data_IF_523404224503
#
_entry.id   IF_523404224503
#
_cell.length_a   1.000
_cell.length_b   1.000
_cell.length_c   1.000
_cell.angle_alpha   90.00
_cell.angle_beta   90.00
_cell.angle_gamma   90.00
#
_symmetry.space_group_name_H-M   'P 1'
#
loop_
_entity.id
_entity.type
_entity.pdbx_description
1 polymer ?
#
# COMPACT_ATOMS: atom_id res chain seq x y z
N UNK A 1 -12.45 14.30 9.96
CA UNK A 1 -13.02 13.78 8.82
C UNK A 1 -12.40 12.31 8.86
N UNK A 2 -13.13 11.39 8.71
CA UNK A 2 -12.52 9.95 8.40
C UNK A 2 -12.08 9.80 7.10
N UNK A 3 -10.67 9.59 6.73
CA UNK A 3 -10.40 9.76 5.42
C UNK A 3 -10.50 8.02 5.18
N UNK A 4 -11.32 7.74 4.26
CA UNK A 4 -11.60 6.09 4.05
C UNK A 4 -10.57 5.54 3.16
N UNK A 5 -9.80 4.93 3.52
CA UNK A 5 -9.09 3.94 2.66
C UNK A 5 -9.25 2.92 1.64
N UNK A 6 -8.35 3.03 0.78
CA UNK A 6 -8.99 1.86 -1.20
C UNK A 6 -9.48 0.79 -0.13
N UNK A 7 -8.62 -0.19 1.18
CA UNK A 7 -9.64 -1.47 1.36
C UNK A 7 -11.04 -1.08 1.97
N UNK A 8 -11.53 0.15 2.89
CA UNK A 8 -12.24 0.51 3.03
C UNK A 8 -13.53 0.66 2.22
N UNK A 9 -13.33 1.26 1.15
CA UNK A 9 -14.29 0.96 -0.05
C UNK A 9 -14.63 -0.32 -0.47
N UNK A 10 -13.54 -0.74 -0.92
CA UNK A 10 -13.64 -2.47 -0.93
C UNK A 10 -14.39 -3.32 0.01
N UNK A 11 -13.94 -2.93 1.08
CA UNK A 11 -14.85 -3.65 2.41
C UNK A 11 -16.41 -2.59 1.82
N UNK A 12 -16.60 -1.76 1.89
CA UNK A 12 -18.38 -1.25 1.36
C UNK A 12 -18.72 -1.93 0.17
N UNK A 13 -17.76 -1.84 -0.64
CA UNK A 13 -18.25 -3.06 -2.17
C UNK A 13 -18.67 -4.15 -2.04
N UNK A 14 -17.80 -4.95 -0.89
CA UNK A 14 -18.01 -6.55 -0.39
C UNK A 14 -19.16 -6.49 0.18
N UNK A 15 -19.31 -5.77 1.41
CA UNK A 15 -21.07 -5.48 1.68
C UNK A 15 -22.32 -5.14 1.72
N UNK A 16 -22.36 -4.45 -0.03
CA UNK A 16 -23.75 -4.67 -0.44
C UNK A 16 -24.16 -3.30 -0.71
N UNK A 17 -23.49 -2.72 -0.44
CA UNK A 17 -24.36 -1.29 -0.81
C UNK A 17 -24.42 -0.98 -2.31
N UNK A 18 -24.69 -2.04 -2.92
CA UNK A 18 -25.58 -2.14 -3.93
C UNK A 18 -26.67 -1.69 -4.15
N UNK A 19 -27.17 -0.11 -4.37
CA UNK A 19 -28.56 0.02 -4.56
C UNK A 19 -28.86 0.05 -6.22
N UNK A 20 -29.02 -1.08 -6.24
CA UNK A 20 -29.87 -1.97 -7.42
C UNK A 20 -31.29 -1.92 -7.17
N UNK A 21 -31.68 -1.66 -6.20
CA UNK A 21 -33.54 -1.78 -6.09
C UNK A 21 -33.49 -0.16 -5.20
N UNK A 22 -33.39 1.18 -5.58
CA UNK A 22 -33.65 2.05 -5.75
C UNK A 22 -34.38 2.54 -7.47
N UNK A 23 -35.45 1.90 -7.23
CA UNK A 23 -36.55 2.28 -8.21
C UNK A 23 -36.17 4.19 -8.53
N UNK A 24 -35.79 4.23 -9.64
CA UNK A 24 -35.94 5.41 -10.57
C UNK A 24 -37.23 6.54 -9.68
N UNK A 25 -37.03 7.48 -9.32
CA UNK A 25 -37.48 8.78 -8.96
C UNK A 25 -36.56 9.50 -9.54
N UNK A 26 -37.23 9.97 -11.05
CA UNK A 26 -36.34 10.87 -11.34
C UNK A 26 -37.13 12.57 -10.99
N UNK A 27 -36.32 12.82 -9.98
CA UNK A 27 -36.83 14.30 -9.10
C UNK A 27 -35.99 15.47 -9.76
N UNK A 28 -36.51 16.51 -10.52
CA UNK A 28 -36.51 18.03 -10.68
C UNK A 28 -35.00 17.99 -9.90
N UNK A 29 -33.78 18.02 -10.69
CA UNK A 29 -32.47 18.85 -9.44
C UNK A 29 -32.80 20.45 -8.30
N UNK A 30 -32.42 20.41 -7.48
CA UNK A 30 -31.60 21.53 -7.06
C UNK A 30 -30.82 22.48 -8.14
N UNK A 31 -31.38 23.29 -8.59
CA UNK A 31 -30.61 24.30 -9.70
C UNK A 31 -29.27 25.01 -8.89
N UNK A 32 -29.01 24.78 -7.29
CA UNK A 32 -28.39 25.25 -7.14
C UNK A 32 -27.07 24.81 -6.62
N UNK A 33 -27.16 23.32 -6.52
CA UNK A 33 -25.74 22.15 -6.16
C UNK A 33 -24.46 22.96 -6.54
N UNK A 34 -23.68 23.46 -5.72
CA UNK A 34 -22.16 23.61 -5.76
C UNK A 34 -21.54 22.43 -5.42
N UNK A 35 -20.36 22.01 -6.43
CA UNK A 35 -19.63 20.93 -6.12
C UNK A 35 -18.29 21.67 -5.04
N UNK A 36 -18.31 20.77 -3.45
CA UNK A 36 -17.44 21.40 -2.78
C UNK A 36 -16.64 20.28 -2.77
N UNK A 37 -14.70 20.21 -3.53
CA UNK A 37 -14.32 18.55 -3.70
C UNK A 37 -13.44 19.63 -2.51
N UNK A 38 -12.93 18.42 -1.97
CA UNK A 38 -12.15 18.76 -0.84
C UNK A 38 -10.11 18.84 -1.40
N UNK A 39 -9.91 19.42 -0.70
CA UNK A 39 -8.18 19.38 -1.16
C UNK A 39 -7.35 17.80 -0.98
N UNK A 40 -6.39 17.99 -1.78
CA UNK A 40 -5.76 16.60 -1.97
C UNK A 40 -5.15 16.56 -0.67
N UNK A 41 -4.94 15.44 0.22
CA UNK A 41 -4.24 14.54 1.51
C UNK A 41 -3.21 13.56 0.79
N UNK A 42 -2.09 14.09 1.15
CA UNK A 42 -1.40 12.59 1.00
C UNK A 42 -1.50 11.67 1.99
N UNK A 43 -2.15 10.31 1.84
CA UNK A 43 -1.97 9.48 2.48
C UNK A 43 -0.84 8.77 3.69
N UNK A 44 0.05 8.17 2.40
CA UNK A 44 1.18 7.83 2.45
C UNK A 44 1.93 7.99 1.27
N UNK A 45 3.76 7.06 1.24
CA UNK A 45 4.56 7.31 0.67
C UNK A 45 5.41 5.96 0.89
N UNK A 46 5.60 5.26 -0.16
CA UNK A 46 6.83 4.03 -0.30
C UNK A 46 8.09 4.63 -0.10
N UNK A 47 9.18 5.32 0.80
CA UNK A 47 10.52 5.53 0.32
C UNK A 47 11.59 3.84 0.09
N UNK A 48 12.49 4.36 -0.93
CA UNK A 48 13.25 3.43 -1.07
C UNK A 48 14.99 3.91 -0.66
N UNK A 49 15.79 3.42 0.05
CA UNK A 49 17.01 4.11 0.48
C UNK A 49 17.90 2.77 0.16
N UNK A 50 19.34 3.09 0.50
CA UNK A 50 20.37 2.84 0.53
C UNK A 50 21.11 2.29 1.97
N UNK A 51 21.17 0.92 1.81
CA UNK A 51 22.77 0.72 3.08
C UNK A 51 24.07 0.63 2.41
N UNK A 52 24.80 0.83 3.17
CA UNK A 52 26.48 0.68 2.70
C UNK A 52 27.08 -0.04 2.37
N UNK A 53 26.49 -1.58 2.56
CA UNK A 53 26.71 -2.95 1.75
C UNK A 53 25.52 -3.58 1.96
N UNK A 54 25.89 -5.13 1.21
CA UNK A 54 25.45 -5.86 1.57
C UNK A 54 24.99 -6.33 2.54
N UNK A 55 24.10 -7.41 2.75
CA UNK A 55 23.40 -7.54 3.78
C UNK A 55 23.36 -9.43 4.28
N UNK A 56 23.84 -10.31 5.16
CA UNK A 56 23.67 -11.79 4.88
C UNK A 56 22.18 -12.19 5.90
N UNK A 57 21.01 -12.23 4.81
CA UNK A 57 20.11 -12.27 4.85
C UNK A 57 19.69 -13.78 6.03
N UNK A 58 20.09 -14.61 6.00
CA UNK A 58 20.21 -16.22 6.60
C UNK A 58 20.84 -15.96 8.21
N UNK A 59 22.04 -15.36 8.36
CA UNK A 59 21.98 -14.72 9.50
C UNK A 59 21.89 -13.66 10.82
N UNK A 60 21.66 -12.59 9.72
CA UNK A 60 20.96 -11.78 10.45
C UNK A 60 19.64 -11.74 10.49
N UNK A 61 18.79 -12.32 10.10
CA UNK A 61 17.22 -12.49 10.56
C UNK A 61 17.07 -13.09 11.19
N UNK A 62 17.74 -14.56 11.99
CA UNK A 62 18.08 -15.03 12.87
C UNK A 62 18.32 -14.65 13.89
N UNK A 63 19.27 -13.78 14.00
CA UNK A 63 20.25 -13.25 15.14
C UNK A 63 19.10 -11.72 15.46
N UNK A 64 18.63 -11.43 14.57
CA UNK A 64 17.78 -10.01 15.26
C UNK A 64 16.64 -10.18 16.56
N UNK A 65 16.62 -9.57 17.21
CA UNK A 65 15.77 -9.61 18.43
C UNK A 65 14.12 -9.54 18.66
N UNK A 66 13.23 -9.83 19.05
CA UNK A 66 11.65 -10.12 19.12
C UNK A 66 11.65 -8.92 20.59
N UNK A 67 11.26 -8.49 20.46
CA UNK A 67 10.81 -7.48 21.83
C UNK A 67 9.21 -8.01 21.92
N UNK A 68 8.79 -8.80 22.86
CA UNK A 68 7.47 -8.45 23.39
C UNK A 68 6.07 -7.68 22.89
N UNK A 69 5.08 -8.35 22.62
CA UNK A 69 4.12 -6.77 21.90
C UNK A 69 3.71 -6.10 23.13
N UNK A 70 3.48 -6.37 24.79
CA UNK A 70 2.95 -6.01 25.45
C UNK A 70 4.04 -4.60 26.34
N UNK A 71 5.51 -4.60 25.67
CA UNK A 71 6.50 -4.08 26.35
C UNK A 71 6.08 -2.47 25.55
N UNK A 72 6.60 -1.74 26.27
CA UNK A 72 6.56 -0.17 26.23
C UNK A 72 7.49 0.15 25.79
N UNK A 73 8.44 -0.74 24.93
CA UNK A 73 10.27 0.02 24.44
C UNK A 73 10.15 -0.04 22.71
N UNK A 74 11.23 0.67 22.39
CA UNK A 74 11.56 0.50 20.89
C UNK A 74 12.03 -0.72 20.59
N UNK A 75 11.23 -1.19 19.36
CA UNK A 75 11.91 -2.62 18.84
C UNK A 75 11.55 -3.23 17.33
N UNK A 76 11.94 -4.47 17.45
CA UNK A 76 11.09 -5.13 16.42
C UNK A 76 10.02 -5.76 17.14
N UNK A 77 8.92 -5.92 16.78
CA UNK A 77 8.05 -6.81 17.47
C UNK A 77 7.32 -8.24 16.15
N UNK A 78 8.00 -7.69 14.90
CA UNK A 78 7.67 -8.79 14.14
C UNK A 78 8.79 -8.99 13.11
N UNK A 79 9.16 -10.04 12.59
CA UNK A 79 10.15 -10.34 11.39
C UNK A 79 9.61 -11.46 10.54
N UNK A 80 9.75 -11.01 9.56
CA UNK A 80 9.19 -11.95 8.30
C UNK A 80 10.43 -12.36 6.93
N UNK A 81 10.53 -13.51 6.96
CA UNK A 81 11.67 -14.12 5.75
C UNK A 81 11.07 -14.79 4.77
N UNK A 82 10.95 -15.23 3.63
CA UNK A 82 10.73 -16.17 2.44
C UNK A 82 12.30 -16.93 2.22
N UNK A 83 12.35 -18.37 3.02
CA UNK A 83 13.75 -19.17 2.64
C UNK A 83 13.28 -20.33 1.37
N UNK A 84 14.26 -20.57 1.25
CA UNK A 84 14.63 -21.35 -0.16
C UNK A 84 15.85 -22.36 0.36
N UNK A 85 14.83 -23.43 0.55
CA UNK A 85 16.42 -24.75 0.49
C UNK A 85 16.12 -25.89 -0.69
N UNK A 86 17.69 -26.10 -1.10
CA UNK A 86 17.51 -26.84 -2.48
C UNK A 86 18.23 -28.38 -1.58
N UNK A 87 18.55 -28.47 -1.07
CA UNK A 87 18.53 -29.79 0.16
C UNK A 87 18.09 -30.35 1.27
N UNK A 88 17.86 -31.33 1.39
CA UNK A 88 17.25 -32.15 2.63
C UNK A 88 17.94 -31.66 4.01
N UNK A 89 19.22 -31.57 3.73
CA UNK A 89 20.20 -31.26 5.04
C UNK A 89 19.65 -30.03 5.47
N UNK A 90 19.73 -28.49 4.31
CA UNK A 90 18.94 -27.24 4.69
C UNK A 90 17.81 -26.91 5.34
N UNK A 91 16.85 -27.74 4.89
CA UNK A 91 15.25 -28.13 5.16
C UNK A 91 15.37 -28.33 7.08
N UNK A 92 16.55 -29.68 7.12
CA UNK A 92 16.95 -29.99 8.34
C UNK A 92 17.16 -28.70 9.66
N UNK A 93 18.46 -28.47 8.81
CA UNK A 93 19.13 -27.21 9.86
C UNK A 93 18.36 -25.92 10.27
N UNK A 94 16.97 -25.83 9.18
CA UNK A 94 16.30 -24.73 9.06
C UNK A 94 14.66 -25.16 10.34
N UNK A 95 14.56 -26.34 10.50
CA UNK A 95 13.67 -26.85 11.53
C UNK A 95 14.10 -26.87 12.86
N UNK A 96 15.37 -27.08 12.89
CA UNK A 96 16.07 -26.72 14.19
C UNK A 96 16.18 -25.46 14.36
N UNK A 97 16.53 -24.90 13.59
CA UNK A 97 16.10 -22.91 14.51
C UNK A 97 15.31 -22.61 14.72
N UNK A 98 14.02 -23.48 13.85
CA UNK A 98 12.37 -23.09 14.08
C UNK A 98 12.00 -23.84 15.61
N UNK A 99 12.80 -24.73 15.95
CA UNK A 99 12.28 -25.38 17.15
C UNK A 99 12.37 -24.28 18.94
N UNK A 100 14.05 -24.04 18.33
CA UNK A 100 14.65 -22.76 19.70
C UNK A 100 14.25 -21.83 19.20
N UNK A 101 13.06 -20.99 18.43
CA UNK A 101 12.41 -19.95 18.09
C UNK A 101 11.07 -20.05 19.08
N UNK A 102 10.98 -19.06 19.23
CA UNK A 102 9.06 -18.79 20.15
C UNK A 102 8.12 -17.84 19.34
N UNK A 103 7.05 -18.09 19.28
CA UNK A 103 6.23 -17.59 18.51
C UNK A 103 6.63 -17.36 16.35
N UNK A 104 6.48 -18.53 16.52
CA UNK A 104 6.65 -18.68 14.99
C UNK A 104 5.70 -19.45 14.34
N UNK A 105 5.44 -18.98 13.18
CA UNK A 105 3.93 -19.03 11.90
C UNK A 105 4.79 -19.41 10.48
N UNK A 106 4.77 -20.90 10.08
CA UNK A 106 5.43 -20.98 8.87
C UNK A 106 4.34 -21.81 8.29
N UNK A 107 4.48 -21.40 7.16
CA UNK A 107 3.51 -21.20 5.95
C UNK A 107 4.04 -21.79 4.45
N UNK A 108 4.25 -23.08 4.26
CA UNK A 108 5.00 -23.68 2.92
C UNK A 108 4.30 -23.54 1.77
N UNK A 109 5.22 -22.36 0.89
CA UNK A 109 4.83 -22.22 -0.47
C UNK A 109 4.94 -23.04 -1.12
N UNK A 110 6.11 -24.29 -1.45
CA UNK A 110 6.61 -25.25 -2.38
C UNK A 110 7.29 -26.11 -1.57
N UNK A 111 6.65 -27.56 -1.92
CA UNK A 111 7.62 -28.26 -0.99
C UNK A 111 7.63 -29.42 -2.25
N UNK A 112 8.58 -29.88 -2.95
CA UNK A 112 9.32 -31.13 -3.83
C UNK A 112 10.18 -31.99 -2.99
N UNK A 113 10.12 -33.11 -2.95
CA UNK A 113 10.85 -34.33 -2.79
C UNK A 113 10.60 -35.53 -3.58
N UNK A 114 11.40 -35.33 -5.28
CA UNK A 114 11.53 -36.30 -6.00
C UNK A 114 12.65 -36.41 -6.29
N UNK A 115 13.37 -37.88 -5.81
CA UNK A 115 14.96 -37.88 -6.56
C UNK A 115 14.78 -38.43 -7.73
N UNK A 116 13.46 -38.80 -8.42
CA UNK A 116 13.49 -39.12 -9.90
C UNK A 116 13.27 -38.44 -11.02
N UNK A 117 12.94 -37.10 -10.11
CA UNK A 117 12.61 -35.86 -10.85
C UNK A 117 14.07 -35.46 -11.78
N UNK A 118 13.45 -35.16 -13.33
CA UNK A 118 14.99 -35.03 -14.23
C UNK A 118 15.31 -33.39 -14.09
N UNK A 119 14.89 -32.21 -13.15
CA UNK A 119 15.44 -31.25 -12.84
C UNK A 119 15.50 -30.57 -11.40
N UNK A 120 14.49 -31.14 -11.24
CA UNK A 120 14.69 -30.31 -9.43
C UNK A 120 14.01 -31.69 -8.42
N UNK A 121 15.68 -32.29 -8.27
CA UNK A 121 15.15 -33.38 -6.80
C UNK A 121 14.47 -32.69 -5.50
N UNK A 122 14.57 -31.66 -5.16
CA UNK A 122 14.41 -31.37 -4.02
C UNK A 122 14.30 -29.79 -4.08
N UNK A 123 13.05 -29.39 -3.50
CA UNK A 123 12.94 -27.58 -3.32
C UNK A 123 11.32 -27.41 -2.22
N UNK A 124 12.82 -26.88 -0.81
CA UNK A 124 11.49 -26.57 0.08
C UNK A 124 11.35 -24.96 0.30
N UNK A 125 10.53 -24.57 0.19
CA UNK A 125 10.48 -22.77 -0.07
C UNK A 125 8.79 -22.73 1.28
N UNK A 126 9.93 -21.40 2.00
CA UNK A 126 8.76 -21.47 3.50
C UNK A 126 8.53 -20.33 3.72
N UNK A 127 7.75 -19.67 4.38
CA UNK A 127 7.40 -18.00 4.76
C UNK A 127 7.63 -18.12 6.36
N UNK A 128 8.43 -17.58 6.83
CA UNK A 128 8.69 -17.37 8.45
C UNK A 128 8.21 -16.59 8.78
N UNK A 129 7.50 -16.72 9.72
CA UNK A 129 6.83 -14.85 10.96
C UNK A 129 6.95 -15.39 12.19
N UNK A 130 8.15 -14.44 12.64
CA UNK A 130 8.17 -14.49 14.21
C UNK A 130 7.91 -13.49 14.59
N UNK A 131 7.06 -13.57 15.73
CA UNK A 131 6.08 -12.00 16.38
C UNK A 131 5.12 -11.77 16.05
N UNK A 132 4.75 -10.59 16.49
CA UNK A 132 3.21 -10.08 16.37
C UNK A 132 3.10 -9.15 16.18
N UNK A 133 2.11 -8.38 15.17
CA UNK A 133 2.28 -6.99 14.80
C UNK A 133 0.63 -6.58 15.89
N UNK A 134 0.40 -5.13 14.98
CA UNK A 134 -0.90 -4.73 15.66
C UNK A 134 -1.91 -5.22 14.55
N UNK A 135 -1.37 -5.21 13.43
CA UNK A 135 -2.42 -5.81 12.47
C UNK A 135 -2.72 -7.20 12.43
N UNK A 136 -1.97 -7.92 13.06
CA UNK A 136 -2.44 -9.24 13.31
C UNK A 136 -3.36 -9.01 14.30
N UNK A 137 -3.39 -8.55 15.64
CA UNK A 137 -4.68 -8.43 16.65
C UNK A 137 -6.11 -7.99 16.05
N UNK A 138 -5.67 -6.95 15.10
CA UNK A 138 -6.90 -6.46 15.10
C UNK A 138 -7.50 -6.57 14.07
N UNK A 139 -6.99 -7.31 13.24
CA UNK A 139 -7.68 -7.79 11.63
C UNK A 139 -8.59 -9.23 11.63
N UNK A 140 -9.15 -9.52 11.48
CA UNK A 140 -10.23 -11.04 11.76
C UNK A 140 -10.10 -11.50 10.01
N UNK A 141 -9.32 -11.04 8.62
CA UNK A 141 -9.09 -11.24 7.43
C UNK A 141 -7.71 -11.43 7.48
N UNK A 142 -6.81 -12.78 7.28
CA UNK A 142 -5.37 -12.84 7.01
C UNK A 142 -5.33 -13.94 5.78
N UNK A 143 -5.34 -13.27 4.44
CA UNK A 143 -5.35 -14.06 3.24
C UNK A 143 -4.23 -13.88 3.38
N UNK A 144 -3.57 -15.61 3.09
CA UNK A 144 -1.97 -15.76 2.67
C UNK A 144 -1.45 -14.97 2.23
N UNK A 145 -0.68 -13.80 2.69
CA UNK A 145 0.27 -13.22 1.61
C UNK A 145 1.53 -13.86 1.09
N UNK A 146 1.49 -14.01 -0.62
CA UNK A 146 3.11 -14.31 -0.49
C UNK A 146 4.24 -13.42 0.02
N UNK A 147 5.29 -14.00 0.08
CA UNK A 147 6.95 -13.03 0.63
C UNK A 147 7.13 -12.73 -0.77
N UNK A 148 8.57 -11.30 -0.93
CA UNK A 148 9.35 -11.47 -1.55
C UNK A 148 10.48 -12.42 -1.30
N UNK A 149 11.36 -12.47 -2.19
CA UNK A 149 12.75 -13.33 -2.67
C UNK A 149 13.66 -12.21 -2.02
N UNK A 150 14.68 -12.84 -1.52
CA UNK A 150 16.22 -11.86 -1.83
C UNK A 150 15.84 -10.90 -0.11
N UNK A 151 14.73 -10.51 0.27
CA UNK A 151 14.49 -9.65 1.31
C UNK A 151 13.77 -10.21 2.72
N UNK A 152 14.38 -9.83 4.20
CA UNK A 152 13.42 -10.04 5.34
C UNK A 152 12.67 -8.48 5.28
N UNK A 153 11.85 -8.71 6.29
CA UNK A 153 10.96 -7.57 6.60
C UNK A 153 10.86 -7.80 8.09
N UNK A 154 11.01 -6.46 8.59
CA UNK A 154 11.15 -5.89 10.03
C UNK A 154 10.05 -5.41 10.43
N UNK A 155 8.95 -5.47 11.28
CA UNK A 155 8.25 -4.09 11.88
C UNK A 155 8.60 -3.84 13.36
N UNK A 156 8.75 -2.70 12.95
CA UNK A 156 9.97 -1.77 14.26
C UNK A 156 8.61 -1.17 14.97
N UNK A 157 8.39 -1.14 16.35
CA UNK A 157 7.70 -0.77 17.27
C UNK A 157 8.79 0.70 17.32
N UNK A 158 8.24 2.21 17.12
CA UNK A 158 8.77 3.36 17.70
C UNK A 158 8.29 4.29 18.06
N UNK A 159 8.81 4.84 19.19
CA UNK A 159 7.62 5.80 20.30
C UNK A 159 7.75 7.60 19.16
N UNK A 160 6.93 7.89 18.26
CA UNK A 160 6.44 9.25 17.90
C UNK A 160 5.68 9.88 18.31
N UNK A 161 5.96 11.41 18.82
CA UNK A 161 5.14 11.98 19.44
C UNK A 161 3.69 11.30 20.44
N UNK A 162 4.46 11.20 21.03
CA UNK A 162 4.02 10.36 22.66
C UNK A 162 3.06 8.79 22.28
N UNK A 163 3.20 9.01 20.94
CA UNK A 163 2.81 7.27 20.62
C UNK A 163 2.89 6.30 19.69
N UNK A 164 3.00 5.13 20.02
CA UNK A 164 3.66 4.10 19.59
C UNK A 164 3.22 3.80 18.38
N UNK A 165 4.02 4.35 16.89
CA UNK A 165 3.74 3.86 15.43
C UNK A 165 4.98 2.49 15.21
N UNK A 166 3.86 1.83 14.07
CA UNK A 166 4.66 0.18 13.84
C UNK A 166 5.09 0.89 12.27
N UNK A 167 6.37 0.45 11.62
CA UNK A 167 6.25 0.96 10.51
C UNK A 167 7.34 -0.49 10.21
N UNK A 168 6.78 -1.00 8.43
CA UNK A 168 7.56 -1.78 8.27
C UNK A 168 8.80 -1.92 7.23
N UNK A 169 9.43 -2.12 7.16
CA UNK A 169 11.06 -2.14 6.58
C UNK A 169 11.34 -3.40 5.44
N UNK A 170 11.25 -3.42 4.58
CA UNK A 170 11.86 -4.31 3.84
C UNK A 170 13.41 -4.27 3.88
N UNK A 171 14.46 -5.06 3.46
CA UNK A 171 15.86 -4.76 3.98
C UNK A 171 16.40 -6.36 2.95
N UNK A 172 16.86 -6.28 1.91
CA UNK A 172 17.32 -6.87 0.70
C UNK A 172 18.54 -6.94 0.86
N UNK A 173 19.00 -8.12 0.25
CA UNK A 173 20.60 -8.27 0.17
C UNK A 173 21.39 -7.97 -0.18
N UNK A 174 20.72 -6.83 -1.28
CA UNK A 174 21.97 -5.84 -1.70
C UNK A 174 22.05 -4.99 -0.77
N UNK A 175 21.37 -4.53 0.25
CA UNK A 175 21.57 -3.33 1.31
C UNK A 175 20.36 -2.13 0.84
N UNK A 176 19.49 -2.75 0.00
CA UNK A 176 18.20 -1.69 -0.61
C UNK A 176 17.24 -2.00 0.41
N UNK A 177 16.67 -0.77 0.78
CA UNK A 177 15.58 -0.33 2.09
C UNK A 177 14.11 -0.24 0.68
N UNK A 178 13.10 -1.26 1.76
CA UNK A 178 11.63 -0.37 0.98
C UNK A 178 11.03 -0.30 2.24
N UNK A 179 10.44 1.14 2.48
CA UNK A 179 9.48 1.28 3.62
C UNK A 179 8.30 1.64 3.14
N UNK A 180 7.38 1.25 2.79
CA UNK A 180 5.99 1.49 2.72
C UNK A 180 5.23 2.37 4.15
N UNK A 181 4.33 3.42 3.84
CA UNK A 181 3.23 3.46 4.76
C UNK A 181 3.64 5.11 5.16
N UNK A 182 4.96 5.69 4.91
CA UNK A 182 5.72 6.61 5.49
C UNK A 182 4.94 8.18 5.34
N UNK A 183 4.84 8.80 6.15
CA UNK A 183 4.10 9.93 5.70
C UNK A 183 4.91 11.22 6.59
N UNK A 184 5.98 11.47 7.51
CA UNK A 184 6.80 11.99 7.01
C UNK A 184 8.04 12.04 7.24
N UNK A 185 8.47 12.66 6.89
CA UNK A 185 10.55 12.64 6.54
C UNK A 185 10.82 12.53 8.45
N UNK A 186 10.53 12.99 8.86
CA UNK A 186 11.47 12.62 10.60
C UNK A 186 11.10 11.58 11.15
N UNK A 187 9.80 11.33 10.73
CA UNK A 187 9.39 9.51 11.17
C UNK A 187 9.87 8.77 10.53
N UNK A 188 10.67 8.92 9.01
CA UNK A 188 11.67 7.52 8.62
C UNK A 188 12.91 7.65 8.89
N UNK A 189 13.99 9.10 9.50
CA UNK A 189 14.76 9.03 10.02
C UNK A 189 15.11 8.45 10.69
N UNK A 190 13.95 8.92 11.99
CA UNK A 190 13.83 7.99 13.06
C UNK A 190 13.91 6.42 12.81
N UNK A 191 13.03 6.09 12.12
CA UNK A 191 12.95 4.65 12.00
C UNK A 191 14.19 4.09 11.03
N UNK A 192 14.93 4.68 10.53
CA UNK A 192 16.23 4.45 9.55
C UNK A 192 17.38 4.49 10.36
N UNK A 193 17.29 5.40 11.26
CA UNK A 193 18.21 4.74 12.67
C UNK A 193 17.83 4.03 13.63
N UNK A 194 17.08 4.21 14.20
CA UNK A 194 16.37 2.57 15.02
C UNK A 194 16.89 1.39 14.00
N UNK A 195 16.45 1.13 12.84
CA UNK A 195 16.95 -0.03 12.07
C UNK A 195 18.64 0.07 12.13
N UNK A 196 19.44 1.09 11.51
CA UNK A 196 20.62 1.04 11.86
C UNK A 196 20.92 0.70 13.53
N UNK A 197 20.79 0.90 14.59
CA UNK A 197 20.95 0.58 15.77
C UNK A 197 20.82 -0.78 16.04
N UNK A 198 19.50 -1.28 15.52
CA UNK A 198 19.55 -2.69 15.76
C UNK A 198 20.37 -3.78 14.76
N UNK A 199 20.81 -3.38 13.57
CA UNK A 199 21.38 -4.19 12.79
C UNK A 199 23.20 -3.84 13.23
N UNK A 200 23.54 -2.98 13.51
CA UNK A 200 24.70 -2.33 13.41
C UNK A 200 25.45 -4.03 14.61
N UNK A 201 25.14 -4.36 15.66
CA UNK A 201 25.76 -5.13 16.25
C UNK A 201 26.02 -6.74 15.49
N UNK A 202 24.92 -6.74 13.96
CA UNK A 202 24.72 -7.64 14.10
C UNK A 202 25.79 -7.99 12.85
N UNK A 203 26.10 -6.90 12.10
CA UNK A 203 27.36 -7.32 11.24
C UNK A 203 28.73 -6.82 11.55
N UNK A 204 30.06 -7.78 11.02
CA UNK A 204 30.79 -7.26 10.44
C UNK A 204 31.37 -5.97 10.36
N UNK A 205 30.83 -4.85 9.48
CA UNK A 205 31.06 -3.58 9.34
C UNK A 205 30.05 -2.48 9.71
N UNK A 206 30.56 -1.25 10.33
CA UNK A 206 29.48 -0.23 10.44
C UNK A 206 28.40 -0.12 9.46
N UNK A 207 27.54 -0.35 9.63
CA UNK A 207 26.10 -0.10 9.20
C UNK A 207 26.31 1.28 8.79
N UNK A 208 25.35 2.14 7.91
CA UNK A 208 25.39 3.04 7.66
C UNK A 208 24.10 3.24 6.80
N UNK A 209 23.08 4.47 6.44
CA UNK A 209 22.10 4.41 5.21
C UNK A 209 22.63 5.64 4.52
N UNK A 210 22.64 6.21 3.19
CA UNK A 210 22.74 7.27 3.13
C UNK A 210 21.55 7.97 3.04
N UNK A 211 21.52 9.17 3.92
CA UNK A 211 20.11 9.63 3.84
C UNK A 211 19.84 10.88 2.83
N UNK A 212 21.27 11.28 1.91
CA UNK A 212 21.15 12.58 0.65
C UNK A 212 20.47 11.10 -0.71
N UNK A 213 20.25 9.74 -0.72
CA UNK A 213 19.80 8.62 -1.39
C UNK A 213 18.46 7.91 -0.89
N UNK A 214 17.37 8.90 -1.22
CA UNK A 214 16.13 8.45 -0.67
C UNK A 214 15.01 8.80 -1.23
N UNK A 215 14.48 8.16 -1.97
CA UNK A 215 13.29 7.83 -3.40
C UNK A 215 12.39 8.02 -3.06
N UNK A 216 11.33 8.73 -3.20
CA UNK A 216 9.98 8.68 -3.53
C UNK A 216 9.46 7.82 -4.35
N UNK A 217 8.80 6.33 -4.38
CA UNK A 217 9.28 5.63 -5.52
C UNK A 217 7.30 5.53 -5.46
N UNK A 218 6.33 5.44 -4.61
CA UNK A 218 4.59 5.97 -4.44
C UNK A 218 4.52 6.66 -3.65
N UNK A 219 3.75 7.23 -4.00
CA UNK A 219 2.69 8.23 -3.36
C UNK A 219 1.42 7.48 -3.57
N UNK A 220 0.68 7.46 -2.34
CA UNK A 220 -0.80 7.44 -2.08
C UNK A 220 -1.75 8.83 -1.82
N UNK A 221 -2.70 8.93 -2.44
CA UNK A 221 -3.09 10.42 -2.09
C UNK A 221 -4.68 9.99 -1.93
N UNK A 222 -5.32 11.34 -1.57
CA UNK A 222 -6.70 10.59 -1.71
C UNK A 222 -7.89 12.67 -1.29
N UNK A 223 -8.86 12.37 -2.10
CA UNK A 223 -9.65 13.34 -1.70
C UNK A 223 -10.92 13.25 -1.86
N UNK A 224 -11.72 13.96 -1.87
CA UNK A 224 -13.68 13.75 -2.37
C UNK A 224 -14.30 15.07 -2.53
N UNK A 225 -14.71 14.35 -3.88
CA UNK A 225 -15.97 15.17 -4.34
C UNK A 225 -17.42 15.82 -3.26
N UNK A 226 -17.04 14.99 -2.62
CA UNK A 226 -18.31 15.08 -1.26
C UNK A 226 -19.97 14.89 -2.35
N UNK A 227 -19.93 14.24 -3.09
CA UNK A 227 -21.33 13.36 -4.14
C UNK A 227 -21.24 12.14 -4.43
N UNK A 228 -22.15 11.65 -4.59
CA UNK A 228 -22.40 10.64 -5.26
C UNK A 228 -22.35 10.75 -6.70
N UNK A 229 -21.57 9.48 -7.13
CA UNK A 229 -21.29 9.57 -8.55
C UNK A 229 -21.69 8.07 -9.23
N UNK A 230 -22.69 8.49 -10.42
CA UNK A 230 -22.84 7.53 -11.43
C UNK A 230 -21.16 7.11 -11.99
N UNK A 231 -21.28 5.79 -12.09
CA UNK A 231 -19.82 5.52 -12.44
C UNK A 231 -19.66 4.64 -13.67
N UNK A 232 -21.05 4.59 -14.16
CA UNK A 232 -21.35 4.37 -15.66
C UNK A 232 -20.81 5.64 -17.07
N UNK A 233 -21.66 6.35 -16.11
CA UNK A 233 -21.71 8.12 -16.73
C UNK A 233 -20.38 8.75 -16.83
N UNK A 234 -19.68 8.65 -15.57
CA UNK A 234 -18.63 9.10 -15.13
C UNK A 234 -17.38 8.21 -16.25
N UNK A 235 -17.50 7.19 -16.19
CA UNK A 235 -16.79 6.15 -16.77
C UNK A 235 -16.82 6.49 -18.77
N UNK A 236 -17.78 7.10 -19.19
CA UNK A 236 -18.34 7.45 -20.44
C UNK A 236 -18.13 8.88 -20.46
N UNK A 237 -17.85 9.66 -19.55
CA UNK A 237 -17.28 10.95 -19.71
C UNK A 237 -15.64 11.34 -20.09
N UNK A 238 -15.21 10.42 -18.86
CA UNK A 238 -14.02 10.40 -18.79
C UNK A 238 -13.32 9.76 -20.50
N UNK A 239 -13.86 8.59 -20.88
CA UNK A 239 -13.53 7.86 -22.31
C UNK A 239 -13.86 8.49 -23.13
N UNK A 240 -15.16 9.42 -23.75
CA UNK A 240 -15.35 9.60 -24.43
C UNK A 240 -14.97 11.31 -24.98
N UNK A 241 -15.14 12.26 -23.81
CA UNK A 241 -15.36 13.70 -23.87
C UNK A 241 -13.99 14.23 -23.30
N UNK A 242 -13.05 13.21 -22.31
CA UNK A 242 -11.39 13.40 -21.75
C UNK A 242 -10.00 12.55 -22.78
N UNK A 243 -11.04 11.35 -23.31
CA UNK A 243 -10.11 10.40 -24.01
C UNK A 243 -9.20 10.09 -23.14
N UNK A 244 -9.30 9.83 -21.73
CA UNK A 244 -8.72 9.11 -21.19
C UNK A 244 -8.41 7.68 -21.36
N UNK A 245 -7.50 6.73 -20.65
CA UNK A 245 -7.42 5.11 -20.48
C UNK A 245 -8.51 5.12 -19.52
N UNK A 246 -9.59 4.56 -20.03
CA UNK A 246 -10.11 4.12 -18.78
C UNK A 246 -10.42 2.42 -18.56
N UNK A 247 -10.58 2.26 -17.40
CA UNK A 247 -10.86 0.44 -17.41
C UNK A 247 -11.79 0.58 -15.85
N UNK A 248 -12.64 -0.08 -16.50
CA UNK A 248 -13.98 -0.31 -15.35
C UNK A 248 -14.98 -1.68 -15.94
N UNK A 249 -14.75 -1.90 -14.73
CA UNK A 249 -16.01 -3.30 -15.02
C UNK A 249 -16.12 -3.55 -13.45
N UNK A 250 -17.07 -2.73 -12.90
CA UNK A 250 -17.90 -3.07 -11.67
C UNK A 250 -17.79 -4.09 -11.35
N UNK A 251 -17.84 -5.29 -11.98
CA UNK A 251 -18.02 -6.86 -11.23
C UNK A 251 -16.53 -7.08 -10.68
N UNK A 252 -15.25 -6.63 -11.70
CA UNK A 252 -14.10 -6.93 -10.77
C UNK A 252 -13.38 -6.27 -9.90
N UNK A 253 -13.68 -4.47 -9.87
CA UNK A 253 -13.59 -3.65 -8.92
C UNK A 253 -14.70 -2.18 -8.79
N UNK A 254 -14.00 -1.89 -7.56
CA UNK A 254 -15.19 -0.91 -6.84
C UNK A 254 -15.21 0.62 -7.42
N UNK A 255 -14.43 0.56 -8.37
CA UNK A 255 -13.54 1.90 -8.24
C UNK A 255 -13.60 2.24 -10.26
N UNK A 256 -14.22 3.29 -10.77
CA UNK A 256 -13.14 3.44 -11.93
C UNK A 256 -11.47 3.94 -12.15
N UNK A 257 -11.15 2.87 -12.41
CA UNK A 257 -9.41 2.52 -13.00
C UNK A 257 -9.41 3.75 -14.57
N UNK A 258 -8.26 4.87 -14.04
CA UNK A 258 -7.95 5.69 -14.92
C UNK A 258 -6.40 5.99 -14.94
N UNK A 259 -6.30 5.89 -16.17
CA UNK A 259 -4.42 6.08 -16.07
C UNK A 259 -4.35 7.75 -16.61
N UNK A 260 -3.66 8.33 -16.31
CA UNK A 260 -2.84 9.52 -17.01
C UNK A 260 -1.77 9.60 -17.28
N UNK A 261 -1.39 10.12 -18.68
CA UNK A 261 0.22 10.76 -18.46
C UNK A 261 0.21 11.98 -18.82
N UNK A 262 1.15 12.27 -17.87
CA UNK A 262 2.24 13.36 -17.62
C UNK A 262 3.25 13.55 -18.46
N UNK A 263 3.57 14.47 -19.62
CA UNK A 263 4.95 14.52 -19.80
C UNK A 263 4.90 16.63 -19.93
N UNK A 264 6.04 16.90 -19.42
CA UNK A 264 6.60 17.92 -19.39
C UNK A 264 6.88 18.75 -20.80
N UNK A 265 7.02 18.10 -21.70
CA UNK A 265 7.04 18.79 -22.84
C UNK A 265 5.73 19.26 -23.07
N UNK A 266 4.99 18.69 -22.89
CA UNK A 266 3.04 19.31 -23.12
C UNK A 266 2.62 20.72 -22.45
N UNK A 267 2.80 21.49 -23.48
CA UNK A 267 1.72 22.93 -22.80
C UNK A 267 0.47 22.46 -22.17
N UNK A 268 -0.33 21.40 -22.64
CA UNK A 268 -1.26 21.49 -21.72
C UNK A 268 -1.29 19.86 -20.76
N UNK A 269 -1.57 19.59 -19.81
CA UNK A 269 -1.56 18.38 -19.04
C UNK A 269 -3.16 17.82 -19.03
N UNK A 270 -3.76 17.04 -20.32
CA UNK A 270 -4.83 16.82 -20.26
C UNK A 270 -4.82 15.56 -19.76
N UNK A 271 -3.47 14.70 -19.50
CA UNK A 271 -3.94 12.87 -19.57
C UNK A 271 -4.13 11.95 -20.43
N UNK A 272 -3.79 12.76 -21.75
CA UNK A 272 -3.76 11.65 -23.12
C UNK A 272 -2.19 11.59 -23.44
N UNK A 273 -1.91 10.31 -23.73
CA UNK A 273 -0.44 10.22 -24.27
C UNK A 273 -0.75 10.54 -25.82
N UNK A 274 0.40 11.44 -25.98
CA UNK A 274 0.55 11.82 -27.89
C UNK A 274 1.90 11.64 -28.26
N UNK A 275 2.66 10.58 -27.93
CA UNK A 275 3.62 9.76 -28.57
C UNK A 275 3.25 8.74 -29.83
N UNK A 276 4.02 8.92 -30.75
CA UNK A 276 4.00 7.90 -31.47
C UNK A 276 3.53 6.53 -31.11
N UNK A 277 4.49 5.95 -30.29
CA UNK A 277 3.97 4.87 -29.33
C UNK A 277 3.25 4.90 -28.49
N UNK A 278 2.28 4.76 -27.95
CA UNK A 278 1.73 4.53 -26.25
C UNK A 278 3.06 4.58 -25.39
N UNK A 279 3.31 5.47 -24.44
CA UNK A 279 3.85 5.32 -23.32
C UNK A 279 3.55 4.25 -22.52
N UNK A 280 4.66 3.35 -21.90
CA UNK A 280 3.89 2.85 -20.55
C UNK A 280 4.70 3.06 -19.47
N UNK A 281 4.36 2.02 -18.15
CA UNK A 281 4.79 2.31 -16.83
C UNK A 281 5.52 3.39 -16.52
N UNK A 282 6.43 3.32 -17.40
CA UNK A 282 7.95 3.74 -17.30
C UNK A 282 8.60 5.18 -17.77
N UNK A 283 8.11 5.94 -18.24
CA UNK A 283 8.73 7.13 -18.85
C UNK A 283 8.81 7.76 -17.61
N UNK A 284 10.01 8.48 -18.03
CA UNK A 284 10.56 9.51 -16.90
C UNK A 284 10.03 11.19 -16.90
N UNK A 285 8.53 10.96 -17.59
CA UNK A 285 7.63 12.38 -17.71
C UNK A 285 8.63 13.56 -18.48
N UNK A 286 9.49 13.25 -18.85
CA UNK A 286 10.57 14.21 -20.24
C UNK A 286 10.93 13.55 -21.11
N UNK A 287 10.76 14.59 -22.74
CA UNK A 287 10.86 13.67 -23.83
C UNK A 287 10.25 13.24 -24.72
N UNK A 288 10.60 12.43 -25.69
CA UNK A 288 9.72 12.30 -26.69
C UNK A 288 9.77 10.53 -26.57
N UNK A 289 7.90 9.65 -26.32
CA UNK A 289 7.71 8.83 -25.65
C UNK A 289 8.36 8.26 -24.43
N UNK A 290 8.24 9.26 -23.80
CA UNK A 290 8.71 9.03 -22.36
C UNK A 290 7.93 9.64 -21.23
N UNK A 291 6.62 9.87 -21.69
CA UNK A 291 5.17 10.14 -20.52
C UNK A 291 5.61 9.31 -19.49
N UNK A 292 4.54 9.76 -17.99
CA UNK A 292 5.22 9.22 -16.80
C UNK A 292 3.39 8.54 -16.61
N UNK A 293 3.07 7.49 -16.39
CA UNK A 293 2.06 7.15 -16.28
C UNK A 293 1.62 6.96 -14.49
N UNK A 294 0.25 7.89 -14.49
CA UNK A 294 -0.17 7.72 -12.87
C UNK A 294 -1.44 7.38 -12.74
N UNK A 295 -1.78 6.53 -12.03
CA UNK A 295 -3.42 6.41 -11.91
C UNK A 295 -4.10 6.39 -10.96
N UNK A 296 -5.61 6.81 -11.09
CA UNK A 296 -6.59 7.34 -10.41
C UNK A 296 -7.67 6.49 -10.47
N UNK A 297 -8.09 6.39 -8.94
CA UNK A 297 -9.36 5.69 -8.96
C UNK A 297 -10.41 6.58 -8.59
N UNK A 298 -11.57 6.51 -8.87
CA UNK A 298 -12.84 7.69 -8.93
C UNK A 298 -13.94 6.45 -8.21
N UNK A 299 -14.11 6.80 -7.33
CA UNK A 299 -15.02 5.38 -6.77
C UNK A 299 -16.50 6.25 -6.70
N UNK A 300 -17.44 5.40 -6.37
CA UNK A 300 -19.26 5.88 -6.10
C UNK A 300 -19.43 6.75 -5.42
N UNK A 301 -19.06 6.72 -3.99
CA UNK A 301 -19.09 7.44 -3.15
C UNK A 301 -18.61 8.95 -2.98
N UNK A 302 -17.52 9.24 -4.15
CA UNK A 302 -17.23 10.34 -4.51
C UNK A 302 -15.70 10.54 -3.88
N UNK A 303 -15.35 9.39 -3.35
CA UNK A 303 -14.11 9.84 -3.23
C UNK A 303 -12.92 9.56 -4.43
N UNK A 304 -12.02 10.62 -4.42
CA UNK A 304 -10.48 9.64 -5.72
C UNK A 304 -9.55 9.17 -4.82
N UNK A 305 -9.00 8.53 -5.50
CA UNK A 305 -7.49 8.11 -4.92
C UNK A 305 -6.64 8.00 -5.83
N UNK A 306 -5.58 9.02 -6.05
CA UNK A 306 -4.47 8.92 -6.98
C UNK A 306 -2.84 8.47 -6.49
N UNK A 307 -2.65 7.67 -7.50
CA UNK A 307 -1.39 6.58 -7.04
C UNK A 307 -0.32 5.99 -8.20
N UNK A 308 1.13 6.76 -7.98
CA UNK A 308 1.46 6.68 -8.62
C UNK A 308 3.11 6.83 -8.35
N UNK A 309 4.07 6.71 -9.13
CA UNK A 309 5.57 7.48 -9.20
C UNK A 309 5.67 8.68 -9.38
N UNK A 310 5.60 9.52 -8.72
CA UNK A 310 5.69 11.06 -9.38
C UNK A 310 6.06 12.01 -8.24
N UNK A 311 6.47 13.35 -8.50
CA UNK A 311 6.90 14.02 -7.38
C UNK A 311 5.39 14.96 -6.94
N UNK A 312 5.24 15.47 -5.77
CA UNK A 312 4.26 16.41 -5.25
C UNK A 312 3.81 17.26 -6.67
N UNK A 313 4.92 18.22 -7.11
CA UNK A 313 4.32 19.31 -8.23
C UNK A 313 3.02 18.63 -9.46
N UNK A 314 3.79 17.03 -9.66
CA UNK A 314 2.81 16.45 -10.54
C UNK A 314 2.02 15.53 -10.19
N UNK A 315 1.57 15.63 -9.02
CA UNK A 315 0.51 14.72 -8.09
C UNK A 315 -0.10 15.98 -8.21
N UNK A 316 0.03 17.46 -7.84
CA UNK A 316 -1.04 18.54 -8.06
C UNK A 316 -1.57 18.90 -9.24
N UNK A 317 -0.92 18.40 -10.55
CA UNK A 317 -1.52 18.96 -12.12
C UNK A 317 -2.43 17.78 -11.77
N UNK A 318 -2.40 16.64 -11.53
CA UNK A 318 -3.64 15.49 -11.82
C UNK A 318 -4.49 15.77 -11.12
N UNK A 319 -4.03 16.15 -9.60
CA UNK A 319 -5.50 16.30 -8.71
C UNK A 319 -6.33 17.87 -9.50
N UNK A 320 -5.65 18.89 -9.81
CA UNK A 320 -6.06 19.63 -10.42
C UNK A 320 -7.09 19.82 -11.87
N UNK A 321 -6.46 18.90 -12.77
CA UNK A 321 -7.14 18.40 -13.54
C UNK A 321 -8.53 17.44 -13.26
N UNK A 322 -8.52 16.85 -12.66
CA UNK A 322 -9.60 16.20 -11.60
C UNK A 322 -10.54 16.89 -10.96
N UNK A 323 -9.88 17.68 -10.68
CA UNK A 323 -10.82 18.98 -9.36
C UNK A 323 -11.75 19.36 -10.68
N UNK A 324 -11.57 19.97 -11.74
CA UNK A 324 -12.01 21.00 -12.73
C UNK A 324 -13.00 19.75 -13.49
N UNK A 325 -13.09 19.03 -13.75
CA UNK A 325 -13.86 17.67 -14.59
C UNK A 325 -15.04 17.63 -12.78
N UNK A 326 -14.64 17.27 -11.93
CA UNK A 326 -15.46 16.95 -10.89
C UNK A 326 -16.40 18.60 -10.69
N UNK A 327 -15.70 19.52 -10.64
CA UNK A 327 -16.60 20.88 -10.39
C UNK A 327 -17.45 21.53 -11.18
N UNK A 328 -17.05 21.30 -13.19
CA UNK A 328 -18.04 21.60 -14.37
C UNK A 328 -18.69 20.75 -14.86
N UNK A 329 -18.34 19.72 -14.59
CA UNK A 329 -19.07 18.27 -15.71
C UNK A 329 -19.95 17.54 -14.39
N UNK A 330 -20.34 17.74 -13.39
CA UNK A 330 -20.52 16.98 -12.24
C UNK A 330 -22.34 17.02 -12.55
N UNK A 331 -23.04 17.68 -13.25
CA UNK A 331 -23.77 17.42 -13.95
C UNK A 331 -24.45 16.24 -14.58
N UNK A 332 -23.78 15.91 -15.44
CA UNK A 332 -23.43 14.70 -16.11
C UNK A 332 -23.25 13.42 -15.81
N UNK A 333 -22.89 13.24 -14.16
CA UNK A 333 -22.70 11.86 -13.92
C UNK A 333 -22.64 11.85 -12.22
N UNK A 334 -23.34 13.15 -11.38
CA UNK A 334 -23.78 12.92 -10.26
C UNK A 334 -25.34 12.47 -10.38
N UNK A 335 -25.49 11.46 -9.34
CA UNK A 335 -26.67 11.01 -8.50
C UNK A 335 -27.34 12.19 -7.59
N UNK A 336 -28.41 12.28 -8.26
CA UNK A 336 -28.97 13.19 -7.80
C UNK A 336 -29.86 12.68 -6.49
N UNK A 337 -30.03 13.35 -5.61
CA UNK A 337 -30.91 12.27 -4.39
C UNK A 337 -31.65 13.16 -3.57
N UNK A 338 -32.67 13.20 -3.10
CA UNK A 338 -34.08 13.52 -2.58
C UNK A 338 -33.37 13.92 -0.95
N UNK A 339 -32.16 13.70 -0.67
CA UNK A 339 -31.59 14.14 0.81
C UNK A 339 -30.33 13.73 0.87
N UNK A 340 -30.02 15.03 1.08
CA UNK A 340 -28.38 14.89 1.69
C UNK A 340 -28.00 13.75 1.99
N UNK A 341 -27.48 12.95 1.61
CA UNK A 341 -26.69 11.63 2.45
C UNK A 341 -25.90 11.61 2.81
N UNK A 342 -26.07 12.44 4.55
CA UNK A 342 -25.22 12.47 5.79
C UNK A 342 -24.71 10.52 5.62
N UNK A 343 -23.22 10.59 4.98
CA UNK A 343 -22.52 9.35 5.52
C UNK A 343 -22.94 8.32 6.88
N UNK A 344 -23.92 7.82 6.86
CA UNK A 344 -24.39 7.12 8.12
C UNK A 344 -22.74 7.34 8.82
N UNK A 345 -23.37 7.47 10.26
CA UNK A 345 -21.95 7.34 11.69
C UNK A 345 -22.37 5.81 11.61
N UNK A 346 -20.80 4.90 11.35
CA UNK A 346 -20.97 3.85 11.44
C UNK A 346 -20.35 3.63 12.87
N UNK A 347 -21.15 2.95 13.74
CA UNK A 347 -21.06 2.34 15.01
C UNK A 347 -19.65 1.11 14.44
N UNK A 348 -18.99 1.50 14.82
CA UNK A 348 -17.86 0.32 14.99
C UNK A 348 -18.10 -0.90 15.40
N UNK A 349 -18.80 -2.06 14.95
CA UNK A 349 -18.87 -3.43 15.82
C UNK A 349 -17.73 -3.67 16.44
N UNK A 350 -17.72 -3.12 17.49
CA UNK A 350 -16.73 -3.89 18.78
C UNK A 350 -16.83 -5.48 18.54
N UNK A 351 -15.99 -6.47 17.81
CA UNK A 351 -15.91 -7.18 17.96
C UNK A 351 -15.09 -7.52 18.91
N UNK A 352 -15.55 -8.32 20.33
CA UNK A 352 -14.70 -8.74 21.43
C UNK A 352 -13.72 -9.92 20.98
N UNK A 353 -12.31 -9.67 21.29
CA UNK A 353 -11.14 -10.58 21.06
C UNK A 353 -10.68 -10.93 22.25
N UNK A 354 -10.59 -12.26 22.88
CA UNK A 354 -9.72 -12.22 24.49
C UNK A 354 -8.28 -12.33 23.67
N UNK A 355 -7.45 -11.74 24.28
CA UNK A 355 -5.87 -11.55 24.29
C UNK A 355 -5.19 -11.94 25.46
N UNK A 356 -4.96 -13.51 25.35
CA UNK A 356 -4.41 -14.19 26.58
C UNK A 356 -2.31 -13.43 26.63
N UNK A 357 -2.22 -12.87 27.73
CA UNK A 357 -0.55 -12.54 27.18
C UNK A 357 -0.25 -12.32 28.85
N UNK A 358 1.30 -13.28 28.60
CA UNK A 358 1.67 -13.50 30.02
C UNK A 358 2.40 -12.34 30.26
N UNK A 359 2.15 -11.75 31.97
CA UNK A 359 2.80 -11.09 32.41
C UNK A 359 4.07 -11.37 33.16
N UNK A 360 5.01 -10.88 32.57
CA UNK A 360 6.27 -11.11 33.49
C UNK A 360 6.28 -10.43 34.80
N UNK A 361 5.83 -10.90 35.72
CA UNK A 361 6.33 -10.50 36.86
C UNK A 361 7.50 -9.55 37.22
N UNK A 362 7.44 -8.38 37.06
CA UNK A 362 8.63 -6.95 37.29
C UNK A 362 9.06 -7.63 38.74
#
# INVERSE_FOLDING_TARGET
MSILSADQEWENFLNGDTLQDSKNEIIHGNETFIPKVTEIYISTQTKIGHLNQEIDLKSVFWDIPIISYQSACCGVIKKQIKLSCDTKTESVQLDEKIKHTDMVVINTIKFIDNPTARKILYKDVRKINVGISKKDLISYRTKVKGAFYNCFVVIMRIPYNGVFKEVHIKVFNTGKLEIPGIQSDDFLFLALDALIAMLNPLCLKPLAYNKDDIDTVLINSNFTCNYYIDRDKLSSVLKYKYHLHVNYDPCSYPGIQVKFYYNSMKNIQNGVCSCEKRCSKKGSGKGENQCLEISFMVFRTGSVLIVGHCSIPTLHIVYNFLKTILKEDFKDFRIETAKPLKKPEKKKKRRKKIIIMDVESS
#
